data_IF_183554908414
#
_entry.id   IF_183554908414
#
_cell.length_a   1.000
_cell.length_b   1.000
_cell.length_c   1.000
_cell.angle_alpha   90.00
_cell.angle_beta   90.00
_cell.angle_gamma   90.00
#
_symmetry.space_group_name_H-M   'P 1'
#
loop_
_entity.id
_entity.type
_entity.pdbx_description
1 polymer ?
#
# COMPACT_ATOMS: atom_id res chain seq x y z
N UNK A 1 -17.90 42.03 13.60
CA UNK A 1 -17.81 40.81 14.46
C UNK A 1 -17.02 41.16 15.94
N UNK A 2 -15.76 41.85 15.84
CA UNK A 2 -15.36 41.75 17.07
C UNK A 2 -15.85 42.05 18.25
N UNK A 3 -16.64 43.14 18.28
CA UNK A 3 -17.04 43.93 18.84
C UNK A 3 -19.02 43.43 19.74
N UNK A 4 -18.79 42.57 18.55
CA UNK A 4 -20.20 41.81 18.95
C UNK A 4 -19.63 40.44 19.73
N UNK A 5 -18.32 39.98 19.30
CA UNK A 5 -18.08 39.02 20.45
C UNK A 5 -18.06 39.54 22.02
N UNK A 6 -16.94 40.55 21.50
CA UNK A 6 -17.00 40.92 22.83
C UNK A 6 -17.65 41.32 23.78
N UNK A 7 -18.87 41.54 23.15
CA UNK A 7 -20.13 42.45 23.82
C UNK A 7 -20.76 40.94 24.45
N UNK A 8 -20.77 40.22 24.00
CA UNK A 8 -21.89 38.82 24.19
C UNK A 8 -20.48 38.15 25.32
N UNK A 9 -19.47 37.86 25.08
CA UNK A 9 -18.69 37.68 25.98
C UNK A 9 -18.84 37.99 27.38
N UNK A 10 -19.10 39.74 27.50
CA UNK A 10 -19.20 40.56 29.01
C UNK A 10 -20.62 40.09 29.36
N UNK A 11 -21.33 40.26 28.29
CA UNK A 11 -22.96 39.69 28.87
C UNK A 11 -22.90 38.35 29.72
N UNK A 12 -22.19 37.72 28.77
CA UNK A 12 -21.68 36.08 29.67
C UNK A 12 -20.95 36.44 31.17
N UNK A 13 -20.59 37.60 31.00
CA UNK A 13 -19.32 37.84 32.65
C UNK A 13 -18.10 36.57 32.21
N UNK A 14 -17.47 36.59 31.02
CA UNK A 14 -16.38 35.97 30.75
C UNK A 14 -15.14 36.71 30.74
N UNK A 15 -13.87 36.61 30.65
CA UNK A 15 -12.86 37.31 30.38
C UNK A 15 -12.53 37.45 29.14
N UNK A 16 -12.38 38.35 28.38
CA UNK A 16 -12.12 38.85 27.53
C UNK A 16 -10.40 38.27 27.10
N UNK A 17 -10.32 37.16 27.00
CA UNK A 17 -9.33 36.36 26.25
C UNK A 17 -9.36 36.29 25.18
N UNK A 18 -7.89 36.19 23.82
CA UNK A 18 -8.28 35.94 22.55
C UNK A 18 -9.27 34.22 22.56
N UNK A 19 -8.99 33.89 23.07
CA UNK A 19 -9.90 32.21 23.31
C UNK A 19 -11.46 32.58 22.87
N UNK A 20 -11.04 33.29 24.24
CA UNK A 20 -13.39 33.18 24.74
C UNK A 20 -13.50 34.32 23.23
N UNK A 21 -12.95 35.38 22.85
CA UNK A 21 -13.57 35.89 21.98
C UNK A 21 -13.25 35.30 20.69
N UNK A 22 -12.21 34.30 20.62
CA UNK A 22 -12.50 33.60 19.04
C UNK A 22 -13.65 32.86 19.49
N UNK A 23 -14.28 31.78 20.49
CA UNK A 23 -15.57 31.49 21.14
C UNK A 23 -16.97 32.00 20.61
N UNK A 24 -16.74 33.30 21.07
CA UNK A 24 -17.99 34.06 20.55
C UNK A 24 -18.13 34.39 19.17
N UNK A 25 -16.94 34.39 18.50
CA UNK A 25 -16.85 35.27 17.32
C UNK A 25 -17.43 33.91 16.25
N UNK A 26 -16.97 32.43 16.73
CA UNK A 26 -17.66 31.29 16.12
C UNK A 26 -19.05 31.23 16.36
N UNK A 27 -19.72 31.45 17.11
CA UNK A 27 -20.87 31.22 18.02
C UNK A 27 -21.51 32.40 16.96
N UNK A 28 -21.14 33.49 17.41
CA UNK A 28 -22.46 34.19 16.40
C UNK A 28 -21.92 35.04 14.94
N UNK A 29 -20.96 34.11 14.41
CA UNK A 29 -20.47 34.18 12.76
C UNK A 29 -20.10 33.18 12.06
N UNK A 30 -21.20 31.67 12.63
CA UNK A 30 -20.88 30.27 12.00
C UNK A 30 -20.56 30.33 10.84
N UNK A 31 -21.15 31.06 9.41
CA UNK A 31 -20.56 31.37 8.60
C UNK A 31 -19.76 32.42 7.66
N UNK A 32 -18.97 33.27 8.74
CA UNK A 32 -18.09 34.35 7.92
C UNK A 32 -16.64 34.31 9.01
N UNK A 33 -16.55 33.40 9.54
CA UNK A 33 -15.15 32.95 9.89
C UNK A 33 -15.05 31.78 9.43
N UNK A 34 -13.73 31.89 8.08
CA UNK A 34 -13.30 30.79 7.40
C UNK A 34 -11.81 31.10 7.67
N UNK A 35 -11.65 30.45 9.01
CA UNK A 35 -10.05 30.46 9.55
C UNK A 35 -8.80 29.84 8.66
N UNK A 36 -9.14 30.66 6.91
CA UNK A 36 -8.25 29.80 5.66
C UNK A 36 -8.32 28.14 5.91
N UNK A 37 -9.37 28.16 6.34
CA UNK A 37 -9.52 26.62 5.91
C UNK A 37 -11.39 26.49 5.77
N UNK A 38 -11.19 26.09 4.70
CA UNK A 38 -12.58 25.88 4.49
C UNK A 38 -12.27 24.25 4.01
N UNK A 39 -12.12 23.39 4.73
CA UNK A 39 -12.51 22.17 5.23
C UNK A 39 -13.77 22.35 5.22
N UNK A 40 -14.64 21.20 4.51
CA UNK A 40 -16.03 21.19 4.70
C UNK A 40 -16.31 20.37 5.94
N UNK A 41 -17.18 20.75 7.11
CA UNK A 41 -17.62 19.33 8.10
C UNK A 41 -17.34 18.48 7.86
N UNK A 42 -17.70 17.87 6.48
CA UNK A 42 -17.86 16.41 6.17
C UNK A 42 -16.30 16.10 5.76
N UNK A 43 -15.31 16.41 6.02
CA UNK A 43 -13.86 16.01 5.47
C UNK A 43 -12.84 15.88 6.21
N UNK A 44 -13.57 15.67 7.81
CA UNK A 44 -12.90 15.71 9.12
C UNK A 44 -12.49 14.28 10.56
N UNK A 45 -12.28 14.03 11.18
CA UNK A 45 -12.50 13.49 12.29
C UNK A 45 -13.49 14.51 13.00
N UNK A 46 -14.99 13.64 13.38
CA UNK A 46 -15.29 14.84 13.79
C UNK A 46 -15.35 14.89 15.13
N UNK A 47 -15.52 16.17 15.83
CA UNK A 47 -15.13 16.54 17.06
C UNK A 47 -16.23 15.55 18.08
N UNK A 48 -15.69 15.17 19.01
CA UNK A 48 -16.31 14.72 20.26
C UNK A 48 -16.40 13.08 19.81
N UNK A 49 -16.69 12.71 18.47
CA UNK A 49 -16.52 11.57 18.17
C UNK A 49 -15.73 10.71 19.32
N UNK A 50 -15.81 8.89 19.35
CA UNK A 50 -15.52 8.68 20.20
C UNK A 50 -13.52 8.35 19.34
N UNK A 51 -13.98 8.02 18.38
CA UNK A 51 -12.70 7.79 17.51
C UNK A 51 -11.38 9.17 17.87
N UNK A 52 -11.82 10.62 17.44
CA UNK A 52 -11.35 11.30 18.22
C UNK A 52 -10.98 10.97 19.87
N UNK A 53 -11.57 10.68 20.61
CA UNK A 53 -10.88 10.70 22.13
C UNK A 53 -10.11 9.67 22.31
N UNK A 54 -10.78 8.78 21.48
CA UNK A 54 -9.50 7.46 21.72
C UNK A 54 -7.89 7.59 20.97
N UNK A 55 -8.03 8.67 19.55
CA UNK A 55 -6.85 8.93 19.16
C UNK A 55 -6.13 10.09 19.96
N UNK A 56 -6.73 11.08 20.81
CA UNK A 56 -6.06 12.51 21.61
C UNK A 56 -5.68 13.26 20.40
N UNK A 57 -5.78 14.53 20.52
CA UNK A 57 -5.51 15.64 20.13
C UNK A 57 -4.88 15.80 18.88
N UNK A 58 -3.15 15.07 19.25
CA UNK A 58 -2.05 15.10 18.53
C UNK A 58 -2.35 14.19 17.16
N UNK A 59 -2.78 13.09 17.37
CA UNK A 59 -2.91 12.30 16.57
C UNK A 59 -4.43 12.79 15.39
N UNK A 60 -5.23 13.15 16.20
CA UNK A 60 -6.45 13.81 15.21
C UNK A 60 -5.79 14.61 14.78
N UNK A 61 -4.88 15.68 14.99
CA UNK A 61 -4.84 17.05 14.33
C UNK A 61 -3.77 16.12 12.94
N UNK A 62 -2.59 15.27 13.07
CA UNK A 62 -2.15 14.98 12.39
C UNK A 62 -2.60 14.39 11.18
N UNK A 63 -4.11 13.15 11.71
CA UNK A 63 -4.58 12.57 10.11
C UNK A 63 -5.83 13.36 9.78
N UNK A 64 -6.27 14.38 9.99
CA UNK A 64 -6.83 15.78 9.80
C UNK A 64 -5.73 17.03 8.85
N UNK A 65 -4.41 17.08 9.16
CA UNK A 65 -3.69 17.53 8.42
C UNK A 65 -3.53 16.30 6.84
N UNK A 66 -3.56 14.62 7.11
CA UNK A 66 -3.37 13.81 5.71
C UNK A 66 -4.44 13.97 5.02
N UNK A 67 -5.88 14.21 5.68
CA UNK A 67 -7.07 14.40 4.91
C UNK A 67 -7.30 15.38 4.19
N UNK A 68 -6.59 16.70 4.90
CA UNK A 68 -6.46 17.96 4.31
C UNK A 68 -5.68 17.99 2.95
N UNK A 69 -4.75 17.40 2.74
CA UNK A 69 -3.87 17.31 1.97
C UNK A 69 -4.39 16.27 0.99
N UNK A 70 -5.01 15.18 1.11
CA UNK A 70 -5.49 14.27 0.19
C UNK A 70 -6.69 14.85 -0.38
N UNK A 71 -7.68 15.69 0.54
CA UNK A 71 -8.63 16.08 -0.31
C UNK A 71 -8.16 17.50 -1.51
N UNK A 72 -7.28 17.67 -1.41
CA UNK A 72 -6.60 18.33 -3.11
C UNK A 72 -7.17 17.57 -4.52
N UNK A 73 -7.01 15.80 -3.80
CA UNK A 73 -6.43 15.07 -5.41
C UNK A 73 -7.75 13.98 -5.38
N UNK A 74 -8.27 13.32 -3.97
CA UNK A 74 -8.81 12.38 -3.34
C UNK A 74 -9.92 13.27 -2.65
N UNK A 75 -10.88 14.14 -3.04
CA UNK A 75 -11.91 14.33 -2.21
C UNK A 75 -13.34 14.15 -1.89
N UNK A 76 -13.63 12.88 -2.99
CA UNK A 76 -14.27 11.74 -2.77
C UNK A 76 -14.21 10.97 -1.84
N UNK A 77 -13.07 10.40 -1.77
CA UNK A 77 -12.34 9.57 -0.61
C UNK A 77 -12.57 9.69 0.54
N UNK A 78 -11.75 11.39 0.67
CA UNK A 78 -12.01 12.09 2.02
C UNK A 78 -13.27 12.25 2.66
N UNK A 79 -13.99 12.33 1.96
CA UNK A 79 -15.68 12.59 2.29
C UNK A 79 -16.34 11.60 2.63
N UNK A 80 -16.31 10.29 2.23
CA UNK A 80 -16.85 9.30 2.30
C UNK A 80 -16.19 8.08 3.31
N UNK A 81 -14.56 8.37 3.80
CA UNK A 81 -14.41 8.34 4.97
C UNK A 81 -14.07 8.72 6.35
N UNK A 82 -14.41 10.34 6.23
CA UNK A 82 -15.14 11.60 7.09
C UNK A 82 -16.42 11.16 7.47
N UNK A 83 -17.40 10.79 6.60
CA UNK A 83 -18.93 10.55 6.74
C UNK A 83 -19.02 9.21 7.82
N UNK A 84 -18.27 8.57 7.69
CA UNK A 84 -18.25 7.29 8.55
C UNK A 84 -17.57 7.28 9.97
N UNK A 85 -16.45 8.60 9.56
CA UNK A 85 -15.02 8.85 11.74
C UNK A 85 -16.00 8.59 12.64
N UNK A 86 -17.34 9.27 12.43
CA UNK A 86 -18.18 9.10 13.53
C UNK A 86 -18.09 7.86 14.58
N UNK A 87 -18.45 6.64 13.61
CA UNK A 87 -18.47 4.92 13.41
C UNK A 87 -17.42 4.61 13.68
N UNK A 88 -15.96 5.15 13.46
CA UNK A 88 -15.09 4.39 13.66
C UNK A 88 -14.87 4.37 15.49
N UNK A 89 -13.85 2.51 15.64
CA UNK A 89 -14.22 2.67 16.87
C UNK A 89 -12.58 1.72 16.85
N UNK A 90 -11.51 1.90 18.55
CA UNK A 90 -10.27 1.23 18.73
C UNK A 90 -10.88 0.35 20.08
N UNK A 91 -10.58 -0.69 19.58
CA UNK A 91 -10.78 -1.66 20.49
C UNK A 91 -9.25 -1.94 21.67
N UNK A 92 -8.56 -1.63 20.69
CA UNK A 92 -6.88 -1.65 21.62
C UNK A 92 -6.36 -0.58 21.29
N UNK A 93 -6.11 0.13 22.02
CA UNK A 93 -5.36 1.61 21.79
C UNK A 93 -3.14 0.96 21.95
N UNK A 94 -2.80 0.02 22.71
CA UNK A 94 -1.71 -0.63 22.57
C UNK A 94 -1.59 -1.45 22.32
N UNK A 95 -2.21 -2.38 21.13
CA UNK A 95 -1.84 -3.97 20.94
C UNK A 95 -0.68 -4.13 20.59
N UNK A 96 0.12 -5.15 20.42
CA UNK A 96 1.39 -5.32 20.19
C UNK A 96 1.53 -6.65 19.17
N UNK A 97 0.57 -6.82 18.31
CA UNK A 97 0.76 -7.88 17.86
C UNK A 97 0.23 -6.88 16.16
N UNK A 98 0.26 -7.17 15.05
CA UNK A 98 0.39 -6.44 13.78
C UNK A 98 -1.12 -5.76 14.14
N UNK A 99 -1.35 -5.13 13.49
CA UNK A 99 -2.77 -4.15 13.32
C UNK A 99 -3.63 -4.67 12.34
N UNK A 100 -4.84 -4.39 13.13
CA UNK A 100 -6.12 -5.38 12.33
C UNK A 100 -7.11 -4.71 12.63
N UNK A 101 -8.29 -4.77 11.66
CA UNK A 101 -9.63 -4.50 11.95
C UNK A 101 -10.54 -6.30 12.07
N UNK A 102 -10.91 -6.21 13.29
CA UNK A 102 -11.83 -7.26 13.96
C UNK A 102 -13.39 -7.23 13.55
N UNK A 103 -13.76 -7.80 12.36
CA UNK A 103 -15.07 -7.70 11.64
C UNK A 103 -16.59 -8.48 13.12
N UNK A 104 -15.92 -8.70 13.74
CA UNK A 104 -16.69 -9.29 15.14
C UNK A 104 -16.97 -8.56 16.19
N UNK A 105 -15.31 -7.37 16.53
CA UNK A 105 -15.69 -6.62 17.49
C UNK A 105 -16.19 -5.15 17.06
N UNK A 106 -16.10 -5.37 15.44
CA UNK A 106 -16.48 -3.88 15.01
C UNK A 106 -15.75 -2.85 14.59
N UNK A 107 -14.62 -3.36 15.16
CA UNK A 107 -13.33 -2.24 15.87
C UNK A 107 -11.88 -2.55 15.42
N UNK A 108 -11.34 -1.71 15.20
CA UNK A 108 -9.55 -2.12 15.38
C UNK A 108 -8.42 -2.56 16.49
N UNK A 109 -7.48 -2.79 16.54
CA UNK A 109 -7.04 -3.29 17.55
C UNK A 109 -5.00 -2.39 16.53
N UNK A 110 -4.78 -1.16 17.35
CA UNK A 110 -3.70 -0.97 16.78
C UNK A 110 -2.80 -0.12 18.41
N UNK A 111 -1.37 0.23 17.49
CA UNK A 111 -0.74 0.84 18.52
C UNK A 111 -0.47 2.00 18.43
N UNK A 112 -0.96 3.00 19.33
CA UNK A 112 -1.00 4.31 18.94
C UNK A 112 0.24 5.23 19.18
N UNK A 113 1.40 4.10 19.97
CA UNK A 113 2.56 4.74 20.04
C UNK A 113 3.57 4.62 18.85
N UNK A 114 2.84 4.24 17.72
CA UNK A 114 3.63 3.46 16.66
C UNK A 114 2.78 4.00 15.13
N UNK A 115 1.87 4.65 15.43
CA UNK A 115 1.08 4.95 13.92
C UNK A 115 1.63 6.54 13.43
N UNK A 116 2.10 6.82 14.49
CA UNK A 116 2.69 8.14 13.92
C UNK A 116 4.37 8.61 13.61
N UNK A 117 4.48 7.13 13.56
CA UNK A 117 5.96 7.24 12.99
C UNK A 117 6.29 6.32 11.48
N UNK A 118 7.12 6.81 10.91
CA UNK A 118 7.02 5.75 9.58
C UNK A 118 7.57 4.47 9.76
N UNK A 119 7.26 3.51 9.20
CA UNK A 119 8.02 2.08 10.21
C UNK A 119 8.64 1.37 8.76
N UNK A 120 8.79 0.34 8.37
CA UNK A 120 9.86 -0.02 7.59
C UNK A 120 9.30 -0.07 6.34
N UNK A 121 7.69 -0.09 5.78
CA UNK A 121 7.38 0.01 4.88
C UNK A 121 5.63 0.89 4.70
N UNK A 122 5.60 1.39 5.78
CA UNK A 122 4.21 2.21 5.71
C UNK A 122 5.12 3.67 6.08
N UNK A 123 4.39 4.80 5.73
CA UNK A 123 4.43 6.06 6.13
C UNK A 123 3.54 6.11 7.57
N UNK A 124 4.05 7.42 8.37
CA UNK A 124 3.03 7.82 9.40
C UNK A 124 1.90 7.55 8.91
N UNK A 125 1.26 7.35 9.83
CA UNK A 125 -0.86 7.42 9.84
C UNK A 125 -1.42 6.30 8.68
N UNK A 126 0.07 5.90 7.58
CA UNK A 126 -0.84 4.55 6.94
C UNK A 126 -2.16 3.79 7.33
N UNK A 127 -0.92 3.00 8.47
CA UNK A 127 -1.99 1.93 9.43
C UNK A 127 -3.18 2.42 10.02
N UNK A 128 -2.96 3.40 10.10
CA UNK A 128 -4.57 3.65 10.97
C UNK A 128 -5.55 3.77 9.90
N UNK A 129 -5.37 4.66 8.50
CA UNK A 129 -6.12 4.77 7.37
C UNK A 129 -6.64 2.94 6.76
N UNK A 130 -5.43 2.33 6.76
CA UNK A 130 -5.42 1.18 6.08
C UNK A 130 -6.64 -0.14 7.03
N UNK A 131 -5.97 0.38 8.32
CA UNK A 131 -7.16 -0.27 9.37
C UNK A 131 -8.54 0.22 9.42
N UNK A 132 -8.83 1.24 9.11
CA UNK A 132 -10.53 2.23 9.63
C UNK A 132 -10.81 1.66 7.73
N UNK A 133 -9.98 2.19 6.64
CA UNK A 133 -10.54 1.22 5.67
C UNK A 133 -11.24 -0.01 5.31
N UNK A 134 -10.84 -0.87 6.09
CA UNK A 134 -11.20 -2.14 6.38
C UNK A 134 -12.84 -2.22 6.78
N UNK A 135 -12.31 -1.50 8.32
CA UNK A 135 -13.91 -0.72 8.71
C UNK A 135 -15.01 -0.62 7.69
N UNK A 136 -14.68 0.39 6.99
CA UNK A 136 -15.35 1.31 6.38
C UNK A 136 -15.90 0.73 5.74
N UNK A 137 -15.00 -0.72 4.74
CA UNK A 137 -15.71 -1.43 3.86
C UNK A 137 -16.77 -2.50 4.43
N UNK A 138 -16.19 -2.73 5.63
CA UNK A 138 -17.36 -3.57 6.25
C UNK A 138 -18.53 -2.29 6.54
N UNK A 139 -18.40 -1.77 6.97
CA UNK A 139 -19.43 -0.74 7.01
C UNK A 139 -20.73 -0.89 5.79
N UNK A 140 -19.69 -0.46 5.10
CA UNK A 140 -20.74 -0.23 3.54
C UNK A 140 -20.77 -2.01 3.14
N UNK A 141 -20.92 -3.19 3.77
CA UNK A 141 -20.86 -4.42 3.60
C UNK A 141 -22.33 -4.86 4.24
N UNK A 142 -22.76 -3.29 5.11
CA UNK A 142 -23.85 -4.04 6.01
C UNK A 142 -23.37 -4.54 7.04
N UNK A 143 -22.28 -4.61 7.40
CA UNK A 143 -21.43 -5.46 8.56
C UNK A 143 -22.03 -6.59 8.77
N UNK A 144 -21.88 -7.59 7.49
CA UNK A 144 -22.31 -8.60 6.89
C UNK A 144 -20.84 -9.45 6.20
N UNK A 145 -20.54 -8.18 5.39
CA UNK A 145 -19.45 -8.86 4.31
C UNK A 145 -19.02 -7.26 4.04
N UNK A 146 -17.59 -7.57 3.41
CA UNK A 146 -16.74 -6.48 2.31
C UNK A 146 -18.26 -6.08 1.88
N UNK A 147 -17.91 -4.79 1.63
CA UNK A 147 -18.97 -4.32 0.11
C UNK A 147 -17.96 -4.16 -1.12
N UNK A 148 -16.57 -4.10 -1.23
CA UNK A 148 -15.79 -4.46 -2.20
C UNK A 148 -16.15 -5.79 -2.59
N UNK A 149 -15.81 -7.09 -1.70
CA UNK A 149 -16.45 -8.31 -2.34
C UNK A 149 -17.55 -8.04 -3.18
N UNK A 150 -18.78 -7.51 -2.72
CA UNK A 150 -20.52 -7.76 -3.07
C UNK A 150 -20.38 -6.91 -4.20
N UNK A 151 -19.48 -5.63 -4.44
CA UNK A 151 -19.86 -4.75 -5.77
C UNK A 151 -20.27 -5.11 -6.90
N UNK A 152 -20.81 -5.06 -7.48
CA UNK A 152 -21.84 -5.44 -9.42
C UNK A 152 -21.57 -6.68 -9.12
N UNK A 153 -21.81 -7.94 -8.37
CA UNK A 153 -21.50 -9.25 -8.35
C UNK A 153 -20.01 -9.54 -8.43
N UNK A 154 -19.43 -9.29 -7.37
CA UNK A 154 -17.76 -9.24 -7.47
C UNK A 154 -16.77 -8.76 -8.47
N UNK A 155 -17.34 -7.63 -9.09
CA UNK A 155 -16.66 -7.11 -10.62
C UNK A 155 -15.32 -6.17 -10.05
N UNK A 156 -14.78 -6.15 -8.88
CA UNK A 156 -13.52 -5.03 -8.13
C UNK A 156 -12.74 -6.54 -7.77
N UNK A 157 -13.38 -7.56 -7.77
CA UNK A 157 -11.78 -8.32 -7.65
C UNK A 157 -11.58 -9.29 -8.40
N UNK A 158 -12.36 -9.75 -9.49
CA UNK A 158 -12.26 -10.04 -11.17
C UNK A 158 -11.14 -8.73 -11.53
N UNK A 159 -11.65 -7.47 -12.02
CA UNK A 159 -10.51 -6.34 -12.04
C UNK A 159 -9.05 -6.67 -11.78
N UNK A 160 -9.51 -6.78 -10.42
CA UNK A 160 -7.88 -6.88 -9.27
C UNK A 160 -6.95 -8.24 -9.87
N UNK A 161 -7.27 -9.34 -10.33
CA UNK A 161 -7.12 -10.24 -11.15
C UNK A 161 -6.96 -10.00 -12.39
N UNK A 162 -7.59 -9.15 -13.15
CA UNK A 162 -6.97 -8.91 -14.41
C UNK A 162 -6.20 -7.61 -14.43
N UNK A 163 -5.77 -6.99 -13.69
CA UNK A 163 -4.43 -6.13 -13.95
C UNK A 163 -3.46 -6.98 -13.73
N UNK A 164 -3.60 -7.77 -12.57
CA UNK A 164 -2.12 -8.82 -11.90
C UNK A 164 -2.08 -9.52 -13.00
N UNK A 165 -3.00 -10.33 -13.89
CA UNK A 165 -2.50 -11.01 -14.73
C UNK A 165 -1.83 -10.30 -16.25
N UNK A 166 -2.47 -9.20 -16.06
CA UNK A 166 -1.99 -8.36 -17.88
C UNK A 166 -0.49 -7.73 -16.93
N UNK A 167 -0.11 -7.78 -15.61
CA UNK A 167 1.18 -7.22 -15.29
C UNK A 167 2.40 -8.86 -15.46
N UNK A 168 1.60 -9.94 -15.43
CA UNK A 168 2.21 -11.22 -14.77
C UNK A 168 2.69 -11.28 -16.75
N UNK A 169 1.87 -11.16 -17.61
CA UNK A 169 1.39 -11.99 -19.20
C UNK A 169 2.88 -10.71 -20.00
N UNK A 170 2.59 -9.19 -19.28
CA UNK A 170 3.47 -8.57 -19.57
C UNK A 170 5.49 -9.03 -19.14
N UNK A 171 5.73 -9.49 -18.14
CA UNK A 171 6.64 -9.70 -17.82
C UNK A 171 7.19 -11.11 -18.28
N UNK A 172 6.24 -11.55 -18.69
CA UNK A 172 6.45 -13.39 -19.48
C UNK A 172 6.96 -12.70 -20.85
N UNK A 173 6.12 -11.78 -21.63
CA UNK A 173 6.65 -10.94 -22.79
C UNK A 173 8.04 -10.54 -22.94
N UNK A 174 8.39 -9.87 -21.92
CA UNK A 174 9.78 -9.06 -22.13
C UNK A 174 11.22 -10.03 -21.62
N UNK A 175 10.53 -11.08 -20.85
CA UNK A 175 11.21 -12.44 -20.63
C UNK A 175 11.83 -13.16 -22.35
N UNK A 176 10.83 -13.45 -22.78
CA UNK A 176 11.25 -13.82 -24.00
C UNK A 176 11.89 -13.18 -25.13
N UNK A 177 10.98 -11.62 -25.10
CA UNK A 177 11.64 -10.59 -26.35
C UNK A 177 13.52 -10.51 -25.29
N UNK A 178 13.61 -10.55 -24.05
CA UNK A 178 15.25 -10.49 -24.08
C UNK A 178 16.39 -11.74 -24.40
N UNK A 179 15.41 -12.71 -24.94
CA UNK A 179 15.99 -13.69 -24.73
C UNK A 179 17.60 -13.66 -25.70
N UNK A 180 17.58 -13.13 -26.82
CA UNK A 180 18.26 -13.02 -28.12
C UNK A 180 19.22 -12.52 -27.55
N UNK A 181 19.29 -11.52 -26.49
CA UNK A 181 20.14 -10.47 -25.77
C UNK A 181 20.72 -11.49 -24.78
N UNK A 182 19.84 -11.78 -24.16
CA UNK A 182 21.08 -12.95 -22.93
C UNK A 182 21.43 -14.13 -23.42
N UNK A 183 21.15 -14.56 -24.85
CA UNK A 183 22.24 -16.13 -25.28
C UNK A 183 23.27 -15.30 -26.14
N UNK A 184 23.15 -13.83 -26.50
CA UNK A 184 24.54 -13.29 -26.92
C UNK A 184 25.71 -12.61 -25.53
N UNK A 185 24.99 -13.03 -24.71
CA UNK A 185 25.77 -12.17 -23.10
C UNK A 185 26.07 -13.99 -22.81
N UNK A 186 25.76 -14.86 -22.86
CA UNK A 186 26.05 -16.37 -22.48
C UNK A 186 27.66 -16.98 -23.13
N UNK A 187 27.35 -16.38 -24.66
CA UNK A 187 27.90 -16.46 -25.88
C UNK A 187 29.08 -16.33 -25.50
N UNK A 188 29.33 -14.70 -24.96
CA UNK A 188 30.40 -13.81 -25.11
C UNK A 188 31.10 -14.41 -23.53
N UNK A 189 30.63 -15.02 -22.32
CA UNK A 189 30.86 -15.23 -21.15
C UNK A 189 31.45 -16.77 -21.41
N UNK A 190 30.91 -17.61 -22.88
CA UNK A 190 31.64 -19.01 -22.58
C UNK A 190 32.57 -18.59 -23.45
N UNK A 191 33.04 -17.90 -24.20
CA UNK A 191 33.87 -17.33 -25.19
C UNK A 191 35.33 -16.19 -24.01
N UNK A 192 34.88 -16.01 -23.20
CA UNK A 192 35.69 -15.36 -22.81
C UNK A 192 36.59 -16.22 -21.25
N UNK A 193 35.11 -17.10 -20.95
CA UNK A 193 35.75 -18.30 -20.10
C UNK A 193 36.72 -19.57 -20.72
N UNK A 194 36.67 -19.42 -22.27
CA UNK A 194 37.58 -20.54 -22.88
C UNK A 194 38.79 -19.99 -23.34
N UNK A 195 39.21 -18.59 -23.57
CA UNK A 195 40.43 -17.82 -23.56
C UNK A 195 41.06 -17.72 -22.39
N UNK A 196 40.59 -17.32 -21.60
CA UNK A 196 40.98 -16.83 -20.10
C UNK A 196 41.19 -18.09 -19.18
N UNK A 197 40.31 -19.15 -18.93
CA UNK A 197 40.35 -20.17 -18.18
C UNK A 197 39.58 -19.62 -16.96
N UNK A 198 38.96 -18.02 -17.02
CA UNK A 198 38.10 -17.45 -15.47
C UNK A 198 37.50 -16.56 -16.25
N UNK A 199 36.08 -16.05 -15.19
CA UNK A 199 35.44 -14.92 -15.60
C UNK A 199 36.09 -13.96 -14.97
N UNK A 200 35.98 -12.74 -15.43
CA UNK A 200 36.18 -11.63 -14.51
C UNK A 200 34.85 -11.10 -13.62
N UNK A 201 35.50 -10.04 -12.20
CA UNK A 201 34.51 -9.85 -11.51
C UNK A 201 33.33 -9.29 -12.03
N UNK A 202 33.06 -8.18 -13.05
CA UNK A 202 31.71 -7.69 -13.28
C UNK A 202 31.11 -9.07 -13.91
N UNK A 203 31.61 -10.18 -14.77
CA UNK A 203 30.75 -11.12 -15.01
C UNK A 203 30.11 -11.89 -14.04
N UNK A 204 31.07 -12.32 -12.42
CA UNK A 204 30.64 -13.52 -11.61
C UNK A 204 29.50 -12.32 -11.18
N UNK A 205 29.53 -11.25 -10.45
CA UNK A 205 28.86 -9.94 -9.86
C UNK A 205 27.14 -10.60 -10.98
N UNK A 206 27.49 -10.15 -12.28
CA UNK A 206 26.17 -10.08 -13.03
C UNK A 206 25.80 -11.07 -12.32
N UNK A 207 26.27 -12.42 -12.75
CA UNK A 207 25.94 -14.36 -12.53
C UNK A 207 24.94 -13.91 -11.40
N UNK A 208 25.60 -13.54 -10.32
CA UNK A 208 25.10 -13.63 -8.64
C UNK A 208 24.37 -12.85 -8.60
N UNK A 209 23.87 -11.64 -9.39
CA UNK A 209 22.84 -10.51 -9.30
C UNK A 209 22.04 -11.05 -10.06
N UNK A 210 21.88 -11.55 -10.45
CA UNK A 210 20.70 -12.63 -11.38
C UNK A 210 20.61 -13.99 -10.96
N UNK A 211 20.90 -14.39 -9.89
CA UNK A 211 20.67 -15.49 -9.34
C UNK A 211 20.79 -16.84 -9.97
N UNK A 212 21.92 -16.56 -10.73
CA UNK A 212 22.48 -17.62 -11.66
C UNK A 212 23.60 -18.42 -10.49
N UNK A 213 24.13 -17.65 -9.93
CA UNK A 213 25.00 -18.59 -9.18
C UNK A 213 24.64 -18.06 -7.43
N UNK A 214 24.59 -18.88 -6.63
CA UNK A 214 24.51 -18.48 -5.34
C UNK A 214 25.57 -18.26 -4.17
N UNK A 215 25.76 -18.02 -2.94
CA UNK A 215 26.65 -17.52 -2.09
C UNK A 215 27.47 -16.39 -2.54
N UNK A 216 28.94 -16.57 -2.02
CA UNK A 216 29.61 -15.70 -2.50
C UNK A 216 30.41 -15.87 -3.55
N UNK A 217 29.99 -15.15 -4.48
CA UNK A 217 30.25 -15.53 -5.73
C UNK A 217 31.79 -15.18 -6.17
N UNK A 218 32.49 -14.28 -5.19
CA UNK A 218 34.37 -14.56 -5.31
C UNK A 218 34.91 -15.50 -5.46
N UNK A 219 34.31 -16.59 -4.13
CA UNK A 219 34.83 -17.88 -4.31
C UNK A 219 35.01 -18.55 -5.98
N UNK A 220 34.68 -18.12 -6.89
CA UNK A 220 34.78 -18.47 -8.55
C UNK A 220 35.83 -17.77 -8.92
N UNK A 221 36.57 -16.20 -8.25
CA UNK A 221 37.14 -15.62 -8.76
C UNK A 221 38.92 -16.42 -9.28
N UNK A 222 39.47 -16.30 -10.50
CA UNK A 222 40.46 -16.64 -10.54
C UNK A 222 40.69 -17.83 -11.26
N UNK A 223 41.62 -18.56 -11.63
CA UNK A 223 41.76 -19.76 -12.27
C UNK A 223 40.81 -21.17 -11.12
N UNK A 224 41.21 -21.96 -11.90
CA UNK A 224 40.89 -23.27 -11.29
C UNK A 224 39.16 -23.21 -11.54
N UNK A 225 38.49 -22.49 -11.70
CA UNK A 225 36.79 -22.69 -11.50
C UNK A 225 36.24 -23.16 -12.82
N UNK A 226 37.11 -23.47 -13.71
CA UNK A 226 36.47 -23.02 -15.38
C UNK A 226 35.55 -24.38 -15.68
N UNK A 227 36.15 -25.54 -15.01
CA UNK A 227 34.40 -26.63 -15.37
C UNK A 227 33.22 -26.19 -15.21
N UNK A 228 33.22 -25.73 -13.25
CA UNK A 228 32.03 -25.22 -12.84
C UNK A 228 31.51 -24.13 -13.78
N UNK A 229 32.32 -23.09 -13.89
CA UNK A 229 31.58 -22.41 -14.64
C UNK A 229 31.19 -22.48 -15.84
N UNK A 230 31.92 -23.23 -16.67
CA UNK A 230 30.83 -24.04 -18.20
C UNK A 230 29.51 -24.57 -17.69
N UNK A 231 29.20 -25.40 -16.98
CA UNK A 231 28.56 -26.51 -16.55
C UNK A 231 27.12 -24.71 -16.21
N UNK A 232 27.62 -24.31 -15.27
CA UNK A 232 26.75 -22.82 -15.16
C UNK A 232 25.79 -21.85 -16.10
N UNK A 233 27.10 -21.57 -16.95
CA UNK A 233 27.18 -20.83 -18.38
C UNK A 233 25.58 -21.83 -19.26
N UNK A 234 26.03 -23.24 -19.31
CA UNK A 234 25.50 -24.25 -19.91
C UNK A 234 23.62 -24.27 -19.28
N UNK A 235 23.67 -24.25 -17.85
CA UNK A 235 22.65 -24.52 -17.22
C UNK A 235 21.91 -22.87 -17.35
N UNK A 236 22.41 -22.00 -17.50
CA UNK A 236 21.63 -20.52 -17.70
C UNK A 236 21.51 -20.76 -19.38
N UNK A 237 22.21 -21.03 -20.54
CA UNK A 237 21.75 -21.07 -21.61
C UNK A 237 19.80 -21.84 -21.62
N UNK A 238 20.31 -22.89 -21.23
CA UNK A 238 19.05 -23.71 -21.33
C UNK A 238 17.56 -23.41 -20.70
N UNK A 239 17.87 -22.54 -19.54
CA UNK A 239 16.96 -21.39 -18.90
C UNK A 239 16.52 -20.47 -19.62
N UNK A 240 17.28 -19.96 -20.49
CA UNK A 240 16.75 -18.86 -21.13
C UNK A 240 16.44 -19.51 -22.71
N UNK A 241 16.67 -20.33 -23.36
CA UNK A 241 15.90 -21.12 -24.41
C UNK A 241 14.89 -21.94 -23.64
N UNK A 242 14.29 -22.36 -22.43
CA UNK A 242 13.53 -23.25 -22.13
C UNK A 242 11.80 -21.80 -22.23
N UNK A 243 10.43 -22.35 -21.56
CA UNK A 243 9.91 -21.80 -21.45
C UNK A 243 10.28 -20.50 -20.22
N UNK A 244 9.62 -19.78 -19.69
CA UNK A 244 9.65 -18.96 -18.76
C UNK A 244 8.95 -19.35 -17.11
N UNK A 245 9.72 -20.27 -16.53
CA UNK A 245 8.71 -20.81 -15.24
C UNK A 245 8.15 -19.13 -14.39
N UNK A 246 7.26 -19.74 -13.85
CA UNK A 246 6.47 -19.04 -12.86
C UNK A 246 7.15 -18.11 -12.26
N UNK A 247 8.04 -18.54 -11.31
CA UNK A 247 9.10 -17.89 -10.25
C UNK A 247 9.75 -16.37 -11.09
N UNK A 248 10.19 -17.04 -12.25
CA UNK A 248 11.29 -16.29 -13.04
C UNK A 248 10.21 -14.94 -13.56
N UNK A 249 9.49 -15.31 -13.76
CA UNK A 249 8.17 -13.98 -14.36
C UNK A 249 7.72 -13.25 -12.68
N UNK A 250 7.60 -14.10 -11.85
CA UNK A 250 7.02 -13.10 -10.48
C UNK A 250 8.48 -12.44 -9.57
N UNK A 251 9.84 -12.83 -10.35
CA UNK A 251 10.85 -12.12 -10.15
C UNK A 251 10.94 -11.30 -10.98
N UNK A 252 10.63 -11.02 -12.00
CA UNK A 252 11.09 -10.14 -13.05
C UNK A 252 9.35 -9.07 -12.98
N UNK A 253 8.54 -8.98 -12.45
CA UNK A 253 7.62 -8.43 -11.82
C UNK A 253 7.81 -8.00 -10.71
N UNK A 254 8.45 -8.14 -9.73
CA UNK A 254 9.38 -7.93 -8.45
C UNK A 254 10.03 -6.57 -8.99
N UNK A 255 10.88 -6.94 -9.73
CA UNK A 255 11.72 -5.56 -10.41
C UNK A 255 11.17 -4.81 -10.94
N UNK A 256 10.50 -5.03 -12.03
CA UNK A 256 9.37 -4.08 -13.02
C UNK A 256 8.74 -2.91 -11.51
N UNK A 257 8.15 -3.77 -10.49
CA UNK A 257 7.38 -2.93 -9.46
C UNK A 257 7.72 -2.45 -8.90
N UNK A 258 9.05 -2.77 -8.17
CA UNK A 258 10.28 -1.93 -7.52
C UNK A 258 11.32 -0.91 -7.94
N UNK A 259 11.30 -0.78 -9.29
CA UNK A 259 11.86 0.08 -9.68
C UNK A 259 11.61 1.40 -9.68
N UNK A 260 12.17 2.60 -8.43
CA UNK A 260 11.64 3.62 -8.38
C UNK A 260 11.07 3.95 -7.05
N UNK A 261 10.53 2.64 -6.51
CA UNK A 261 10.09 2.27 -5.23
C UNK A 261 10.75 2.56 -4.21
N UNK A 262 10.62 2.92 -2.82
CA UNK A 262 10.65 3.34 -1.97
C UNK A 262 10.19 2.05 -1.14
N UNK A 263 10.65 1.78 -0.04
CA UNK A 263 9.87 0.41 0.66
C UNK A 263 8.63 0.36 1.54
N UNK A 264 8.86 1.55 1.68
CA UNK A 264 7.47 2.60 2.56
C UNK A 264 6.60 2.31 1.46
N UNK A 265 6.54 2.34 -0.08
CA UNK A 265 5.63 2.70 -1.21
C UNK A 265 4.51 1.42 -1.56
N UNK A 266 4.89 0.09 -0.54
CA UNK A 266 5.23 -1.38 -0.81
C UNK A 266 3.41 -1.71 -0.91
N UNK A 267 2.36 -1.09 -0.78
CA UNK A 267 1.16 -1.46 -0.91
C UNK A 267 0.44 -2.17 -2.01
N UNK A 268 1.14 -1.74 -3.33
CA UNK A 268 1.14 -2.98 -4.35
C UNK A 268 1.66 -3.88 -3.98
N UNK A 269 2.34 -4.68 -3.59
CA UNK A 269 3.23 -5.87 -3.47
C UNK A 269 1.38 -6.55 -2.92
N UNK A 270 1.43 -6.01 -1.73
CA UNK A 270 0.26 -7.27 -1.05
C UNK A 270 -0.88 -7.80 -2.13
N UNK A 271 -1.28 -6.08 -3.08
CA UNK A 271 -2.14 -6.93 -4.07
C UNK A 271 -1.57 -7.32 -4.73
N UNK A 272 -0.43 -7.15 -5.47
CA UNK A 272 0.03 -8.35 -6.32
C UNK A 272 -0.03 -9.92 -5.71
N UNK A 273 0.97 -9.79 -4.16
CA UNK A 273 0.93 -11.20 -3.91
C UNK A 273 -0.40 -11.80 -3.51
N UNK A 274 -1.39 -11.40 -2.88
CA UNK A 274 -2.60 -11.40 -3.04
C UNK A 274 -3.31 -12.45 -4.37
N UNK A 275 -2.88 -12.25 -5.19
CA UNK A 275 -3.23 -12.88 -6.67
C UNK A 275 -1.81 -13.89 -7.09
N UNK A 276 -0.97 -13.67 -6.71
CA UNK A 276 0.32 -14.82 -7.27
C UNK A 276 0.92 -15.59 -5.37
N UNK A 277 0.45 -16.80 -5.66
CA UNK A 277 1.21 -17.11 -4.44
C UNK A 277 3.18 -17.46 -4.85
N UNK A 278 3.60 -17.40 -4.59
CA UNK A 278 5.03 -17.20 -4.41
C UNK A 278 5.90 -16.13 -5.04
N UNK A 279 4.67 -14.97 -5.10
CA UNK A 279 5.49 -13.33 -5.15
C UNK A 279 5.97 -13.23 -4.23
N UNK A 280 7.39 -12.24 -3.94
CA UNK A 280 8.28 -12.26 -2.95
C UNK A 280 8.42 -10.73 -2.80
N UNK A 281 7.54 -9.86 -2.74
CA UNK A 281 7.61 -8.76 -2.84
C UNK A 281 7.87 -7.88 -0.98
N UNK A 282 7.82 -6.47 -0.62
CA UNK A 282 7.85 -6.00 0.43
C UNK A 282 5.75 -5.86 1.05
N UNK A 283 5.42 -7.17 0.95
CA UNK A 283 4.47 -7.82 1.40
C UNK A 283 4.15 -7.60 2.91
N UNK A 284 3.22 -6.76 3.43
CA UNK A 284 2.69 -6.08 4.48
C UNK A 284 2.13 -8.03 5.56
N UNK A 285 1.65 -8.94 4.55
CA UNK A 285 1.35 -10.10 4.96
C UNK A 285 2.04 -11.13 4.10
N UNK A 286 3.73 -11.11 4.96
CA UNK A 286 3.99 -12.06 4.28
C UNK A 286 3.59 -13.56 5.32
N UNK A 287 4.24 -14.92 4.29
CA UNK A 287 3.89 -15.94 4.67
C UNK A 287 4.43 -16.21 5.94
N UNK A 288 3.59 -16.96 6.85
CA UNK A 288 3.48 -17.15 8.33
C UNK A 288 4.58 -18.23 8.83
N UNK A 289 5.11 -19.09 7.63
CA UNK A 289 6.09 -19.73 7.72
C UNK A 289 7.33 -19.42 5.88
N UNK A 290 8.44 -18.85 6.48
CA UNK A 290 8.92 -18.86 5.35
C UNK A 290 9.40 -19.91 4.86
N UNK A 291 9.52 -21.21 5.59
CA UNK A 291 10.03 -22.55 4.65
C UNK A 291 8.53 -23.14 3.96
N UNK A 292 7.55 -22.72 3.89
CA UNK A 292 6.22 -23.04 3.67
C UNK A 292 5.15 -22.01 3.14
N UNK A 293 5.81 -21.43 1.85
CA UNK A 293 5.37 -20.25 1.44
C UNK A 293 4.15 -20.10 1.00
N UNK A 294 3.10 -21.54 0.71
CA UNK A 294 1.62 -21.54 -0.10
C UNK A 294 1.06 -21.26 1.27
N UNK A 295 1.26 -21.55 2.49
CA UNK A 295 0.56 -21.30 3.58
C UNK A 295 0.34 -19.43 3.88
N UNK A 296 0.02 -18.60 3.00
CA UNK A 296 -0.55 -17.31 3.79
C UNK A 296 -2.12 -17.87 4.02
N UNK A 297 -2.46 -18.10 5.13
CA UNK A 297 -4.13 -18.70 5.56
C UNK A 297 -4.99 -17.09 4.92
N UNK A 298 -4.60 -16.02 5.11
CA UNK A 298 -4.83 -14.34 5.29
C UNK A 298 -5.60 -14.42 3.64
N UNK A 299 -5.09 -14.56 2.74
CA UNK A 299 -5.51 -14.13 0.70
C UNK A 299 -6.60 -15.31 0.12
N UNK A 300 -7.07 -16.77 1.33
CA UNK A 300 -8.00 -17.51 1.41
C UNK A 300 -8.65 -17.63 0.18
N UNK A 301 -9.49 -16.23 0.22
CA UNK A 301 -10.87 -15.86 -0.76
C UNK A 301 -10.64 -14.84 -1.59
N UNK A 302 -11.29 -14.68 -2.57
CA UNK A 302 -11.57 -13.57 -3.25
C UNK A 302 -12.20 -12.06 -2.15
N UNK A 303 -12.92 -12.59 -1.22
CA UNK A 303 -13.57 -11.62 -0.08
C UNK A 303 -12.05 -10.89 0.34
N UNK A 304 -11.24 -11.34 1.26
CA UNK A 304 -10.20 -10.97 1.39
C UNK A 304 -9.21 -10.47 0.76
N UNK A 305 -8.95 -10.48 -0.81
CA UNK A 305 -7.95 -10.09 -1.38
C UNK A 305 -8.95 -8.76 -1.78
N UNK A 306 -10.15 -8.54 -2.34
CA UNK A 306 -10.84 -7.07 -2.06
C UNK A 306 -10.70 -6.58 -1.38
N UNK A 307 -10.99 -6.77 0.04
CA UNK A 307 -11.04 -6.32 1.19
C UNK A 307 -9.50 -5.17 1.65
N UNK A 308 -8.77 -6.34 1.14
CA UNK A 308 -7.20 -5.61 1.18
C UNK A 308 -6.62 -4.66 0.48
N UNK A 309 -6.85 -5.00 -1.08
CA UNK A 309 -7.07 -3.95 -1.96
C UNK A 309 -7.86 -2.75 -1.97
N UNK A 310 -8.91 -2.77 -1.25
CA UNK A 310 -9.49 -2.03 -0.95
C UNK A 310 -8.76 -0.82 0.09
N UNK A 311 -8.31 -0.98 0.96
CA UNK A 311 -7.79 -0.83 2.33
C UNK A 311 -6.70 0.16 1.58
N UNK A 312 -5.47 -0.65 1.16
CA UNK A 312 -4.46 -0.12 0.60
C UNK A 312 -4.48 1.13 -0.30
N UNK A 313 -5.36 0.54 -1.15
CA UNK A 313 -6.12 1.94 -2.02
C UNK A 313 -6.44 3.17 -1.44
N UNK A 314 -7.53 2.84 -0.66
CA UNK A 314 -8.09 4.04 0.31
C UNK A 314 -6.53 4.74 1.08
N UNK A 315 -6.06 3.74 2.09
CA UNK A 315 -4.79 4.31 2.85
C UNK A 315 -3.67 4.78 2.06
N UNK A 316 -3.46 4.32 0.74
CA UNK A 316 -2.73 5.40 -0.34
C UNK A 316 -2.99 6.49 -1.03
N UNK A 317 -4.25 6.49 -1.23
CA UNK A 317 -4.76 7.93 -1.48
C UNK A 317 -4.90 8.95 -0.51
N UNK A 318 -4.93 8.97 0.96
CA UNK A 318 -5.24 9.55 1.99
C UNK A 318 -3.32 9.82 2.53
N UNK A 319 -2.81 8.75 2.96
CA UNK A 319 -1.32 8.93 3.37
C UNK A 319 0.06 8.84 2.65
N UNK A 320 -0.61 8.06 1.29
CA UNK A 320 0.95 7.52 0.78
C UNK A 320 0.41 7.90 -1.18
N UNK A 321 0.98 9.15 -1.34
CA UNK A 321 0.08 9.40 -2.58
C UNK A 321 1.52 8.89 -3.64
N UNK A 322 2.92 8.40 -3.46
CA UNK A 322 3.81 7.57 -4.01
C UNK A 322 2.65 6.36 -4.36
N UNK A 323 2.94 5.67 -3.26
CA UNK A 323 1.77 4.03 -3.32
C UNK A 323 0.81 4.18 -4.12
N UNK A 324 -0.34 5.54 -4.06
CA UNK A 324 -0.86 5.79 -4.85
C UNK A 324 -0.66 5.69 -6.19
N UNK A 325 0.17 6.63 -6.48
CA UNK A 325 1.06 6.26 -8.19
C UNK A 325 1.24 5.40 -8.79
N UNK A 326 1.84 4.12 -7.77
CA UNK A 326 2.21 2.94 -8.07
C UNK A 326 1.30 2.44 -8.16
N UNK A 327 0.34 2.11 -7.66
CA UNK A 327 -1.25 1.33 -7.52
C UNK A 327 -1.34 1.63 -8.85
N UNK A 328 -2.19 3.18 -8.97
CA UNK A 328 -2.55 3.12 -10.55
C UNK A 328 -1.48 2.52 -11.94
N UNK A 329 -0.43 2.55 -11.67
CA UNK A 329 0.56 2.10 -12.61
C UNK A 329 0.76 0.99 -13.00
N UNK A 330 0.53 0.09 -11.52
CA UNK A 330 0.03 -1.40 -11.78
C UNK A 330 -0.91 -1.99 -11.76
N UNK A 331 -2.26 -1.09 -11.58
CA UNK A 331 -3.33 -1.93 -11.63
C UNK A 331 -4.71 -0.69 -12.49
N UNK A 332 -4.64 -0.58 -13.28
CA UNK A 332 -5.12 1.04 -13.52
C UNK A 332 -6.65 0.87 -13.83
N UNK A 333 -6.94 -0.78 -13.79
CA UNK A 333 -8.50 -0.55 -14.27
C UNK A 333 -8.90 -1.12 -12.79
N UNK A 334 -8.37 -1.74 -11.83
CA UNK A 334 -8.62 -1.71 -10.38
C UNK A 334 -9.09 -0.39 -9.51
N UNK A 335 -7.69 0.65 -9.57
CA UNK A 335 -7.79 1.97 -9.07
C UNK A 335 -8.60 2.94 -9.65
N UNK A 336 -9.34 2.17 -11.13
CA UNK A 336 -10.68 3.41 -11.54
C UNK A 336 -12.05 3.09 -10.77
N UNK A 337 -11.90 1.90 -11.32
CA UNK A 337 -13.35 0.89 -10.34
C UNK A 337 -13.22 1.75 -8.63
N UNK A 338 -12.07 1.53 -8.11
CA UNK A 338 -12.52 2.33 -6.77
C UNK A 338 -12.67 3.70 -7.17
N UNK A 339 -12.05 4.49 -7.65
CA UNK A 339 -12.73 5.87 -7.81
C UNK A 339 -14.71 5.56 -8.03
N UNK A 340 -14.78 5.03 -8.48
CA UNK A 340 -16.21 4.85 -9.48
C UNK A 340 -17.48 4.06 -7.58
N UNK A 341 -16.75 3.33 -7.14
CA UNK A 341 -17.17 2.76 -6.30
C UNK A 341 -17.72 3.36 -4.87
N UNK A 342 -16.39 4.59 -5.01
CA UNK A 342 -16.54 5.64 -4.11
C UNK A 342 -17.36 7.01 -4.19
N UNK A 343 -17.49 7.06 -5.36
CA UNK A 343 -18.81 8.23 -6.05
C UNK A 343 -19.96 7.36 -5.44
N UNK A 344 -20.08 6.23 -6.14
CA UNK A 344 -21.52 5.70 -5.49
C UNK A 344 -21.90 5.33 -4.33
N UNK A 345 -21.01 5.00 -3.87
CA UNK A 345 -21.22 4.96 -2.06
C UNK A 345 -21.20 5.93 -1.48
N UNK A 346 -20.76 7.48 -1.97
CA UNK A 346 -21.25 8.62 -1.44
C UNK A 346 -22.26 8.78 -2.02
N UNK A 347 -22.97 8.67 -3.01
CA UNK A 347 -24.19 9.57 -3.72
C UNK A 347 -25.30 8.52 -3.35
N UNK A 348 -25.39 7.63 -2.81
CA UNK A 348 -26.07 6.41 -2.50
C UNK A 348 -26.86 7.16 -0.97
#
# INVERSE_FOLDING_TARGET
MYDQAAQSARHAREKMTPETLCAWLRYNFPGLLKDGVVFDPDMRIPKGSEIEKQLGHLHTLRMNQLLKQAAKSHPDTVRLWAKHAGEYYIINTKYTGTAEFDPKAGGIRVNLKKIGLDGKRNRAYETMFHETSHMLDWILGDSRQYGSYGYHTAEFPMLLQNDAVALHKTAKKELIRERPNLLMEVAQYDAYLKRNSRLNRAQLKRLYDEGIIQGDYMQFYGSGHAGVLRTVLSNWRSSIEAEPTDQQILTRMRKKVHEGMLDTDGAVDDMIFAQYDGYRGFVWHPPRDPKNPIETKYFKSGMMRSAEAWAEMLAAQIANPQAWNHIQKWFPQSSKLLDEMIQEAFNG
#
